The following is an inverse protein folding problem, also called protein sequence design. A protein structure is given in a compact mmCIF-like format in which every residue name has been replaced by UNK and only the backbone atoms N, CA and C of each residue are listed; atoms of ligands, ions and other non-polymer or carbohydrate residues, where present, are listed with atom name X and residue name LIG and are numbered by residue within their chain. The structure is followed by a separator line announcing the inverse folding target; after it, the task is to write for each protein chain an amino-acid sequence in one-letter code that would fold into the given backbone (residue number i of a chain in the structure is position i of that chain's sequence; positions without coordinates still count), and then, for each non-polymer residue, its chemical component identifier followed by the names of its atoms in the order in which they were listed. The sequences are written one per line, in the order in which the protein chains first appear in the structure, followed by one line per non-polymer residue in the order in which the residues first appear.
data_IF_679833783911
#
_entry.id   IF_679833783911
#
_cell.length_a   1.000
_cell.length_b   1.000
_cell.length_c   1.000
_cell.angle_alpha   90.00
_cell.angle_beta   90.00
_cell.angle_gamma   90.00
#
_symmetry.space_group_name_H-M   'P 1'
#
loop_
_entity.id
_entity.type
_entity.pdbx_description
1 polymer ?
#
# COMPACT_ATOMS: atom_id res chain seq x y z
N UNK A 1 -13.25 -6.69 -22.62
CA UNK A 1 -12.79 -7.69 -21.27
C UNK A 1 -11.76 -6.54 -20.20
N UNK A 2 -12.51 -6.84 -19.09
CA UNK A 2 -12.27 -5.87 -18.05
C UNK A 2 -10.44 -6.48 -17.73
N UNK A 3 -9.43 -5.88 -17.44
CA UNK A 3 -8.29 -6.17 -16.85
C UNK A 3 -7.78 -5.27 -16.16
N UNK A 4 -7.63 -5.78 -15.06
CA UNK A 4 -6.60 -5.05 -13.83
C UNK A 4 -5.78 -5.61 -13.32
N UNK A 5 -4.39 -4.54 -13.68
CA UNK A 5 -3.31 -4.92 -13.46
C UNK A 5 -2.82 -4.07 -12.05
N UNK A 6 -2.40 -5.12 -11.42
CA UNK A 6 -1.58 -4.84 -10.06
C UNK A 6 0.09 -4.74 -9.58
N UNK A 7 0.68 -3.62 -9.72
CA UNK A 7 2.13 -3.34 -9.88
C UNK A 7 2.38 -3.53 -8.25
N UNK A 8 1.58 -4.60 -7.54
CA UNK A 8 2.31 -5.16 -6.50
C UNK A 8 2.56 -4.28 -4.76
N UNK A 9 2.25 -2.83 -5.07
CA UNK A 9 2.19 -1.38 -4.59
C UNK A 9 1.37 -0.87 -3.83
N UNK A 10 1.62 -0.41 -2.66
CA UNK A 10 0.01 -0.06 -1.80
C UNK A 10 0.25 1.26 -2.68
N UNK A 11 -0.82 2.15 -2.43
CA UNK A 11 -1.44 3.97 -2.72
C UNK A 11 -0.45 4.37 -1.90
N UNK A 12 0.58 5.38 -2.71
CA UNK A 12 1.50 6.14 -1.52
C UNK A 12 0.94 7.66 -1.04
N UNK A 13 1.71 8.31 -0.43
CA UNK A 13 1.24 9.58 0.26
C UNK A 13 1.08 10.46 -1.16
N UNK A 14 0.62 11.80 -1.16
CA UNK A 14 0.06 12.67 -2.22
C UNK A 14 1.59 13.35 -2.69
N UNK A 15 1.98 13.26 -3.76
CA UNK A 15 3.30 13.66 -3.61
C UNK A 15 4.58 13.04 -3.98
N UNK A 16 4.62 11.85 -3.25
CA UNK A 16 5.36 11.09 -3.41
C UNK A 16 6.18 10.50 -4.75
N UNK A 17 7.25 10.95 -5.04
CA UNK A 17 7.73 10.72 -6.35
C UNK A 17 7.80 8.87 -7.02
N UNK A 18 7.84 8.27 -5.97
CA UNK A 18 8.10 6.82 -6.05
C UNK A 18 6.77 5.96 -5.60
N UNK A 19 5.86 6.48 -5.43
CA UNK A 19 4.69 5.52 -5.15
C UNK A 19 5.09 5.16 -3.86
N UNK A 20 4.12 4.01 -3.21
CA UNK A 20 3.81 3.33 -1.71
C UNK A 20 4.83 2.39 -2.04
N UNK A 21 4.89 1.45 -0.84
CA UNK A 21 5.70 0.37 -0.73
C UNK A 21 5.51 -0.75 -1.40
N UNK A 22 6.23 -1.29 -1.52
CA UNK A 22 6.14 -2.97 -2.51
C UNK A 22 5.34 -3.50 -1.78
N UNK A 23 4.54 -4.27 -1.50
CA UNK A 23 4.01 -5.84 -0.79
C UNK A 23 4.70 -7.11 -0.92
N UNK A 24 4.97 -7.23 0.74
CA UNK A 24 5.61 -8.81 0.44
C UNK A 24 5.08 -9.82 0.38
N UNK A 25 6.00 -10.14 0.05
CA UNK A 25 5.09 -11.91 -0.68
C UNK A 25 4.47 -12.59 0.38
N UNK A 26 3.66 -13.25 0.00
CA UNK A 26 2.58 -13.80 1.09
C UNK A 26 1.40 -14.44 -0.18
N UNK A 27 0.39 -15.14 0.98
CA UNK A 27 -1.30 -15.00 0.32
C UNK A 27 -1.85 -13.88 0.57
N UNK A 28 -2.72 -13.56 -0.73
CA UNK A 28 -3.42 -12.97 -0.91
C UNK A 28 -4.50 -12.74 -1.35
N UNK A 29 -5.59 -12.23 -1.58
CA UNK A 29 -7.17 -12.37 -1.87
C UNK A 29 -7.80 -11.16 -2.58
N UNK A 30 -7.73 -11.19 -3.77
CA UNK A 30 -8.80 -10.43 -4.92
C UNK A 30 -9.97 -10.39 -4.85
N UNK A 31 -10.86 -9.14 -4.08
CA UNK A 31 -11.95 -9.02 -4.28
C UNK A 31 -12.57 -8.53 -5.04
N UNK A 32 -13.17 -8.82 -6.00
CA UNK A 32 -14.57 -7.92 -7.10
C UNK A 32 -15.77 -7.85 -6.49
N UNK A 33 -16.59 -6.32 -6.34
CA UNK A 33 -17.21 -6.46 -5.81
C UNK A 33 -17.97 -5.38 -7.22
N UNK A 34 -19.17 -5.90 -7.56
CA UNK A 34 -20.42 -5.61 -9.04
C UNK A 34 -21.63 -5.46 -8.22
N UNK A 35 -22.27 -4.05 -7.84
CA UNK A 35 -23.38 -4.49 -6.89
C UNK A 35 -23.50 -5.28 -6.07
N UNK A 36 -24.52 -6.15 -5.87
CA UNK A 36 -24.46 -6.79 -4.91
C UNK A 36 -23.62 -8.55 -5.06
N UNK A 37 -23.13 -8.48 -6.06
CA UNK A 37 -22.07 -9.59 -5.93
C UNK A 37 -20.81 -9.41 -5.93
N UNK A 38 -20.08 -10.15 -4.60
CA UNK A 38 -18.60 -10.49 -4.72
C UNK A 38 -18.26 -11.54 -5.15
N UNK A 39 -17.05 -11.36 -5.56
CA UNK A 39 -16.17 -12.40 -5.82
C UNK A 39 -15.03 -12.32 -5.55
N UNK A 40 -14.07 -13.25 -4.49
CA UNK A 40 -12.77 -13.63 -4.09
C UNK A 40 -12.17 -14.57 -4.72
N UNK A 41 -11.01 -14.45 -5.14
CA UNK A 41 -10.14 -15.72 -5.60
C UNK A 41 -8.35 -15.38 -4.48
N UNK A 42 -8.45 -16.03 -4.09
CA UNK A 42 -6.59 -16.39 -3.61
C UNK A 42 -6.06 -16.70 -4.57
N UNK A 43 -4.81 -16.09 -4.03
CA UNK A 43 -3.92 -16.12 -4.95
C UNK A 43 -1.93 -16.00 -4.06
N UNK A 44 -1.24 -16.66 -4.72
CA UNK A 44 0.06 -16.23 -3.64
C UNK A 44 1.35 -15.68 -4.66
N UNK A 45 1.51 -14.86 -3.98
CA UNK A 45 2.71 -13.88 -4.49
C UNK A 45 3.64 -14.18 -3.92
N UNK A 46 4.82 -14.77 -5.02
CA UNK A 46 5.81 -15.13 -5.00
C UNK A 46 7.31 -14.60 -5.06
N UNK A 47 8.27 -14.50 -4.19
CA UNK A 47 9.29 -13.83 -3.68
C UNK A 47 10.09 -14.24 -5.28
N UNK A 48 10.83 -13.02 -5.20
CA UNK A 48 12.07 -12.97 -6.77
C UNK A 48 12.52 -13.51 -6.56
N UNK A 49 13.28 -14.70 -6.82
CA UNK A 49 14.55 -15.16 -7.08
C UNK A 49 15.72 -14.44 -6.68
N UNK A 50 15.71 -13.36 -7.33
CA UNK A 50 17.25 -12.28 -7.48
C UNK A 50 17.01 -11.94 -5.98
N UNK A 51 16.19 -11.39 -5.65
CA UNK A 51 16.17 -10.71 -3.99
C UNK A 51 16.19 -12.52 -2.77
N UNK A 52 16.05 -13.28 -3.27
CA UNK A 52 16.47 -14.86 -2.35
C UNK A 52 17.92 -15.18 -2.45
N UNK A 53 18.49 -14.53 -4.05
CA UNK A 53 19.65 -15.00 -3.94
C UNK A 53 20.72 -14.06 -3.33
N UNK A 54 20.33 -13.27 -3.04
CA UNK A 54 20.87 -11.94 -2.02
C UNK A 54 20.66 -12.06 -0.31
N UNK A 55 20.38 -13.01 -0.02
CA UNK A 55 19.91 -14.07 1.34
C UNK A 55 18.97 -12.93 1.71
N UNK A 56 18.34 -12.61 1.65
CA UNK A 56 16.84 -11.77 2.14
C UNK A 56 15.98 -12.76 2.52
N UNK A 57 15.20 -12.66 3.47
CA UNK A 57 14.10 -13.33 3.78
C UNK A 57 12.98 -12.77 3.86
N UNK A 58 11.85 -13.50 3.29
CA UNK A 58 10.53 -13.27 3.51
C UNK A 58 10.04 -12.13 4.50
N UNK A 59 10.95 -13.09 5.71
CA UNK A 59 10.72 -11.97 7.22
C UNK A 59 11.18 -10.53 7.22
N UNK A 60 12.72 -10.33 6.29
CA UNK A 60 13.01 -8.99 6.46
C UNK A 60 11.94 -8.29 5.29
N UNK A 61 11.58 -8.85 4.43
CA UNK A 61 10.83 -7.90 3.09
C UNK A 61 9.53 -7.98 3.63
N UNK A 62 8.83 -8.38 5.13
CA UNK A 62 7.66 -7.94 6.12
C UNK A 62 8.11 -6.58 7.11
N UNK A 63 9.27 -6.60 7.38
CA UNK A 63 9.83 -6.00 7.93
C UNK A 63 9.83 -4.68 7.45
N UNK A 64 10.65 -4.38 6.09
CA UNK A 64 10.34 -3.15 5.58
C UNK A 64 9.35 -2.64 5.12
N UNK A 65 8.49 -3.86 4.78
CA UNK A 65 7.06 -3.06 4.25
C UNK A 65 6.36 -2.36 5.67
N UNK A 66 6.01 -3.37 6.38
CA UNK A 66 5.53 -2.70 8.34
C UNK A 66 6.33 -1.31 8.76
N UNK A 67 7.77 -0.77 8.55
CA UNK A 67 8.09 0.31 8.28
C UNK A 67 8.13 1.01 7.13
N UNK A 68 7.85 1.28 6.33
CA UNK A 68 7.29 1.70 5.55
C UNK A 68 5.63 2.09 5.97
N UNK A 69 5.19 1.16 5.83
CA UNK A 69 3.66 1.62 6.02
C UNK A 69 3.47 2.60 7.11
N UNK A 70 4.41 2.37 8.85
CA UNK A 70 4.54 3.21 9.72
C UNK A 70 4.59 4.86 9.49
N UNK A 71 5.47 5.04 8.23
CA UNK A 71 6.39 6.03 8.00
C UNK A 71 5.18 6.66 7.18
N UNK A 72 4.66 6.24 5.89
CA UNK A 72 3.48 6.38 5.58
C UNK A 72 2.37 7.20 6.02
N UNK A 73 1.93 6.75 7.47
CA UNK A 73 0.67 6.51 8.50
C UNK A 73 1.11 7.97 9.13
N UNK A 74 2.28 8.28 9.79
CA UNK A 74 2.80 9.21 10.29
C UNK A 74 2.69 10.41 9.23
N UNK A 75 2.98 10.36 7.97
CA UNK A 75 2.86 11.73 7.26
C UNK A 75 1.67 11.86 6.74
N UNK A 76 0.89 11.01 6.16
CA UNK A 76 -0.84 11.46 6.18
C UNK A 76 -1.27 12.08 7.52
N UNK A 77 -1.08 11.96 8.50
CA UNK A 77 -1.38 12.30 9.83
C UNK A 77 -0.79 13.83 9.77
N UNK A 78 -0.01 13.78 9.94
CA UNK A 78 0.90 15.46 9.73
C UNK A 78 0.45 16.09 8.71
N UNK A 79 -0.16 15.62 7.91
CA UNK A 79 -1.33 15.84 6.67
C UNK A 79 -2.13 16.62 7.13
N UNK A 80 -3.07 15.68 7.84
CA UNK A 80 -4.66 16.22 8.14
C UNK A 80 -4.37 17.52 9.68
N UNK A 81 -3.49 17.05 9.69
CA UNK A 81 -3.54 18.14 11.23
C UNK A 81 -3.15 19.63 10.73
N UNK A 82 -2.21 20.12 9.21
CA UNK A 82 -2.31 21.06 8.49
C UNK A 82 -3.46 21.77 7.94
N UNK A 83 -4.08 20.62 7.14
CA UNK A 83 -5.36 21.21 6.45
C UNK A 83 -6.45 21.53 7.50
N UNK A 84 -6.92 20.51 8.35
CA UNK A 84 -7.63 21.33 9.57
C UNK A 84 -7.38 22.43 10.09
N UNK A 85 -6.15 22.87 10.35
CA UNK A 85 -5.70 23.98 11.14
C UNK A 85 -6.17 25.61 10.43
N UNK A 86 -5.46 25.07 9.48
CA UNK A 86 -5.39 25.87 8.03
C UNK A 86 -6.77 26.32 7.26
N UNK A 87 -7.74 25.51 8.02
CA UNK A 87 -9.29 26.16 7.92
C UNK A 87 -9.78 26.69 9.00
N UNK A 88 -9.19 27.98 9.30
CA UNK A 88 -10.16 29.10 10.40
C UNK A 88 -10.80 29.74 9.38
N UNK A 89 -12.41 29.74 9.90
CA UNK A 89 -13.00 30.22 9.24
C UNK A 89 -12.88 31.79 9.30
N UNK A 90 -13.27 32.39 7.87
CA UNK A 90 -12.71 34.33 8.21
C UNK A 90 -14.09 34.63 9.24
N UNK A 91 -13.77 35.23 10.29
CA UNK A 91 -14.73 35.81 11.12
C UNK A 91 -15.26 36.82 10.10
N UNK A 92 -16.24 37.42 10.49
CA UNK A 92 -17.26 38.09 9.95
C UNK A 92 -17.48 39.46 10.65
#
# INVERSE_FOLDING_TARGET
MNRFIWDLRYPGVDGAFFGGPIAAPGKYQARLSIGSRSQMRSFEVKMDPRVAADGVTVADLQEQLDFSLRVTRCDRRSSQAWETGSARPARR
#
